data_IF_479068424871
#
_entry.id   IF_479068424871
#
_cell.length_a   1.000
_cell.length_b   1.000
_cell.length_c   1.000
_cell.angle_alpha   90.00
_cell.angle_beta   90.00
_cell.angle_gamma   90.00
#
_symmetry.space_group_name_H-M   'P 1'
#
loop_
_entity.id
_entity.type
_entity.pdbx_description
1 polymer ?
#
# COMPACT_ATOMS: atom_id res chain seq x y z
N UNK A 1 -2.19 -2.95 34.89
CA UNK A 1 -1.95 -3.58 33.72
C UNK A 1 -2.94 -4.44 32.57
N UNK A 2 -3.95 -4.89 32.90
CA UNK A 2 -5.02 -5.18 32.15
C UNK A 2 -5.64 -3.78 30.86
N UNK A 3 -5.80 -2.82 31.50
CA UNK A 3 -6.18 -1.64 30.30
C UNK A 3 -4.74 -1.37 29.72
N UNK A 4 -3.91 -1.59 29.74
CA UNK A 4 -2.39 -1.14 28.83
C UNK A 4 -2.49 -2.05 27.66
N UNK A 5 -2.63 -3.34 27.94
CA UNK A 5 -2.93 -4.58 27.13
C UNK A 5 -4.37 -4.33 26.10
N UNK A 6 -5.12 -3.63 26.62
CA UNK A 6 -6.57 -3.04 25.60
C UNK A 6 -6.48 -1.58 24.69
N UNK A 7 -5.09 -1.06 24.84
CA UNK A 7 -4.66 0.03 24.58
C UNK A 7 -3.61 -0.07 23.36
N UNK A 8 -2.91 -1.46 23.74
CA UNK A 8 -2.30 -1.82 22.70
C UNK A 8 -2.76 -2.63 21.61
N UNK A 9 -3.90 -3.27 21.78
CA UNK A 9 -4.63 -3.81 20.88
C UNK A 9 -5.42 -3.00 19.89
N UNK A 10 -5.66 -1.34 20.20
CA UNK A 10 -6.51 -0.30 19.25
C UNK A 10 -5.51 0.04 18.32
N UNK A 11 -3.89 0.14 19.09
CA UNK A 11 -2.60 0.81 17.28
C UNK A 11 -2.39 -0.39 16.73
N UNK A 12 -3.29 -1.78 16.87
CA UNK A 12 -2.69 -2.47 15.59
C UNK A 12 -3.90 -2.66 14.61
N UNK A 13 -4.96 -1.59 14.39
CA UNK A 13 -5.60 -0.62 13.05
C UNK A 13 -4.80 -0.88 12.20
N UNK A 14 -3.69 -1.26 11.80
CA UNK A 14 -3.44 -0.70 10.45
C UNK A 14 -3.87 -0.82 9.28
N UNK A 15 -3.59 -0.60 7.98
CA UNK A 15 -4.06 -0.70 6.50
C UNK A 15 -4.52 -2.49 6.85
N UNK A 16 -5.25 -2.41 6.34
CA UNK A 16 -5.85 -4.15 6.22
C UNK A 16 -5.70 -4.59 4.37
N UNK A 17 -4.60 -6.05 4.05
CA UNK A 17 -5.12 -5.84 2.94
C UNK A 17 -6.18 -6.44 2.61
N UNK A 18 -6.91 -6.04 1.06
CA UNK A 18 -7.89 -6.43 0.32
C UNK A 18 -8.04 -8.47 0.46
N UNK A 19 -9.53 -8.89 0.44
CA UNK A 19 -9.23 -10.28 0.77
C UNK A 19 -8.42 -11.06 -0.33
N UNK A 20 -8.29 -10.47 -1.52
CA UNK A 20 -7.88 -11.41 -2.43
C UNK A 20 -5.88 -11.22 -1.89
N UNK A 21 -5.56 -10.66 -1.05
CA UNK A 21 -3.85 -10.47 -0.37
C UNK A 21 -4.03 -10.93 0.89
N UNK A 22 -5.02 -11.82 1.28
CA UNK A 22 -4.91 -12.56 2.67
C UNK A 22 -3.56 -13.12 2.52
N UNK A 23 -3.03 -13.35 3.43
CA UNK A 23 -1.34 -14.21 3.85
C UNK A 23 -0.11 -13.37 2.99
N UNK A 24 -0.88 -12.05 2.47
CA UNK A 24 0.95 -11.31 1.78
C UNK A 24 1.93 -10.97 2.63
N UNK A 25 2.82 -10.49 2.42
CA UNK A 25 4.11 -10.69 2.80
C UNK A 25 3.74 -8.58 3.02
N UNK A 26 3.60 -8.27 4.17
CA UNK A 26 3.56 -6.84 4.55
C UNK A 26 4.98 -5.97 4.27
N UNK A 27 4.84 -4.73 3.80
CA UNK A 27 6.11 -4.04 3.76
C UNK A 27 5.10 -2.19 4.06
N UNK A 28 5.91 -1.54 4.86
CA UNK A 28 5.98 0.05 5.00
C UNK A 28 7.05 0.34 4.32
N UNK A 29 6.82 2.39 3.95
CA UNK A 29 7.30 2.98 3.35
C UNK A 29 7.01 3.78 3.21
N UNK A 30 7.54 5.28 3.40
CA UNK A 30 7.35 6.41 3.56
C UNK A 30 8.15 7.16 2.42
N UNK A 31 7.52 7.68 1.54
CA UNK A 31 7.69 8.50 0.58
C UNK A 31 7.27 9.79 -0.15
N UNK A 32 7.47 10.66 -0.26
CA UNK A 32 7.32 12.34 -0.40
C UNK A 32 6.56 12.87 0.89
N UNK A 33 7.26 12.30 2.07
CA UNK A 33 6.18 12.50 3.24
C UNK A 33 5.13 11.80 3.46
N UNK A 34 4.60 10.87 2.33
CA UNK A 34 3.09 9.73 2.40
C UNK A 34 3.42 8.43 2.74
N UNK A 35 2.93 8.13 4.09
CA UNK A 35 3.14 6.52 4.23
C UNK A 35 2.19 5.96 3.48
N UNK A 36 2.63 4.98 3.07
CA UNK A 36 2.26 3.75 2.00
C UNK A 36 2.31 2.25 2.89
N UNK A 37 1.42 1.12 2.68
CA UNK A 37 1.72 0.09 2.84
C UNK A 37 1.32 -0.93 1.79
N UNK A 38 2.19 -1.88 1.64
CA UNK A 38 2.49 -2.43 0.33
C UNK A 38 2.20 -3.71 0.98
N UNK A 39 1.46 -4.71 0.02
CA UNK A 39 0.88 -6.18 0.43
C UNK A 39 1.48 -7.02 -0.39
N UNK A 40 2.94 -7.80 -0.78
CA UNK A 40 2.76 -8.57 -1.96
C UNK A 40 2.73 -10.28 -1.57
N UNK A 41 1.79 -10.39 -2.89
CA UNK A 41 1.64 -11.79 -2.97
C UNK A 41 1.67 -12.23 -4.01
N UNK A 42 2.86 -13.12 -4.64
CA UNK A 42 3.33 -13.68 -5.87
C UNK A 42 3.81 -12.76 -6.99
N UNK A 43 3.20 -12.61 -7.68
CA UNK A 43 3.33 -11.95 -8.94
C UNK A 43 2.46 -10.44 -8.90
N UNK A 44 1.79 -10.43 -7.64
CA UNK A 44 0.93 -9.28 -7.19
C UNK A 44 1.16 -8.10 -5.90
N UNK A 45 0.85 -7.14 -5.94
CA UNK A 45 1.12 -5.89 -4.86
C UNK A 45 -0.01 -4.93 -5.04
N UNK A 46 -0.67 -4.88 -3.75
CA UNK A 46 -1.21 -3.98 -3.01
C UNK A 46 -0.69 -3.02 -2.43
N UNK A 47 -1.06 -1.89 -2.84
CA UNK A 47 -0.68 -0.43 -1.95
C UNK A 47 -1.26 -0.03 -1.36
N UNK A 48 -1.73 0.67 -0.46
CA UNK A 48 -2.97 1.84 0.57
C UNK A 48 -1.81 2.74 1.00
N UNK A 49 -2.40 3.68 0.80
CA UNK A 49 -1.94 5.43 1.21
C UNK A 49 -2.82 5.11 2.14
N UNK A 50 -1.58 5.72 3.31
CA UNK A 50 -1.77 6.12 5.03
C UNK A 50 -2.26 8.01 5.05
N UNK A 51 -3.17 8.01 5.85
CA UNK A 51 -3.09 9.32 6.12
C UNK A 51 -3.88 10.34 5.06
N UNK A 52 -4.28 11.57 5.95
CA UNK A 52 -5.19 12.47 5.11
C UNK A 52 -3.92 13.30 4.22
N UNK A 53 -4.55 13.78 2.99
CA UNK A 53 -3.94 13.91 2.12
C UNK A 53 -5.21 14.44 0.73
N UNK A 54 -4.78 16.13 0.71
CA UNK A 54 -5.36 17.33 0.15
C UNK A 54 -5.35 17.25 -1.22
N UNK A 55 -6.95 17.01 -1.81
CA UNK A 55 -7.19 17.03 -3.22
C UNK A 55 -5.29 17.07 -4.28
N UNK A 56 -4.96 18.60 -4.06
CA UNK A 56 -3.41 19.33 -4.86
C UNK A 56 -2.57 18.36 -4.65
N UNK A 57 -2.66 17.88 -3.29
CA UNK A 57 -1.21 16.90 -3.04
C UNK A 57 -1.45 15.28 -3.45
N UNK A 58 -2.67 14.99 -4.14
CA UNK A 58 -2.75 13.56 -5.11
C UNK A 58 -1.83 13.23 -6.02
N UNK A 59 -1.96 14.48 -6.67
CA UNK A 59 -1.21 14.08 -8.49
C UNK A 59 0.09 13.62 -8.42
N UNK A 60 0.99 13.90 -7.64
CA UNK A 60 1.93 12.81 -7.65
C UNK A 60 1.97 11.17 -6.66
N UNK A 61 0.42 10.52 -6.61
CA UNK A 61 0.88 9.54 -5.55
C UNK A 61 0.60 8.24 -6.13
N UNK A 62 0.03 8.45 -7.46
CA UNK A 62 0.37 7.07 -8.69
C UNK A 62 1.97 6.85 -9.21
N UNK A 63 2.54 7.86 -8.90
CA UNK A 63 3.95 7.28 -9.39
C UNK A 63 4.62 6.61 -8.01
N UNK A 64 4.32 7.75 -6.75
CA UNK A 64 4.96 6.91 -5.64
C UNK A 64 4.41 5.39 -5.33
N UNK A 65 3.11 5.69 -5.51
CA UNK A 65 2.54 3.99 -4.98
C UNK A 65 3.56 3.08 -5.70
N UNK A 66 3.90 3.04 -7.45
CA UNK A 66 4.63 2.51 -8.20
C UNK A 66 6.34 2.36 -7.66
N UNK A 67 6.63 3.62 -7.13
CA UNK A 67 8.04 3.49 -6.45
C UNK A 67 7.89 2.92 -4.93
N UNK A 68 6.69 2.75 -4.51
CA UNK A 68 6.66 2.03 -3.21
C UNK A 68 6.39 0.33 -3.31
N UNK A 69 5.87 -0.25 -4.08
CA UNK A 69 5.96 -1.38 -5.01
C UNK A 69 7.84 -1.89 -5.31
N UNK A 70 8.24 -0.72 -5.74
CA UNK A 70 9.57 -1.35 -5.96
C UNK A 70 10.63 -1.42 -5.41
N UNK A 71 10.52 -0.32 -4.26
CA UNK A 71 11.49 -0.33 -3.16
C UNK A 71 11.47 -1.15 -1.93
N UNK A 72 9.99 -1.56 -2.08
CA UNK A 72 10.03 -2.94 -0.80
C UNK A 72 10.13 -4.03 -1.26
N UNK A 73 9.26 -4.29 -2.36
CA UNK A 73 9.84 -5.49 -2.77
C UNK A 73 10.57 -6.03 -3.80
N UNK A 74 11.43 -5.27 -4.30
CA UNK A 74 12.51 -5.29 -5.28
C UNK A 74 11.73 -5.23 -6.82
N UNK A 75 10.62 -5.65 -6.94
CA UNK A 75 9.39 -6.13 -8.10
C UNK A 75 9.53 -4.96 -8.70
N UNK A 76 9.42 -4.92 -10.41
CA UNK A 76 8.82 -3.64 -11.17
C UNK A 76 7.24 -4.00 -11.10
N UNK A 77 6.68 -3.11 -11.31
CA UNK A 77 4.75 -3.06 -11.99
C UNK A 77 5.27 -3.27 -13.40
N UNK A 78 4.62 -4.56 -14.09
CA UNK A 78 4.07 -4.22 -15.27
C UNK A 78 3.18 -3.07 -15.64
N UNK A 79 3.53 -2.50 -17.25
CA UNK A 79 2.99 -1.81 -17.56
C UNK A 79 1.88 -1.63 -17.50
N UNK A 80 0.75 -1.45 -17.48
CA UNK A 80 -0.51 -0.78 -17.65
C UNK A 80 -1.72 -1.72 -16.91
N UNK A 81 -0.86 -2.24 -15.58
CA UNK A 81 -1.50 -3.48 -14.71
C UNK A 81 -2.26 -2.60 -13.59
N UNK A 82 -2.15 -1.51 -13.62
CA UNK A 82 -2.52 -0.76 -12.31
C UNK A 82 -4.27 -0.87 -12.54
N UNK A 83 -4.50 -1.15 -11.44
CA UNK A 83 -6.16 -1.52 -10.77
C UNK A 83 -6.40 -0.72 -9.56
N UNK A 84 -7.76 0.24 -9.84
CA UNK A 84 -7.92 1.05 -8.70
C UNK A 84 -9.58 0.26 -8.33
N UNK A 85 -10.22 0.48 -6.93
CA UNK A 85 -11.49 -0.10 -6.59
C UNK A 85 -12.02 1.13 -7.37
N UNK A 86 -12.22 2.54 -7.04
CA UNK A 86 -12.74 3.83 -8.17
C UNK A 86 -11.39 4.12 -8.91
N UNK A 87 -11.91 4.74 -9.92
CA UNK A 87 -11.55 5.95 -11.11
C UNK A 87 -10.53 6.88 -10.80
N UNK A 88 -9.57 6.87 -10.38
CA UNK A 88 -9.07 7.58 -10.06
C UNK A 88 -8.71 8.25 -8.51
N UNK A 89 -9.05 6.93 -7.72
CA UNK A 89 -8.67 6.59 -6.84
C UNK A 89 -6.78 6.97 -6.20
N UNK A 90 -6.43 7.23 -5.01
CA UNK A 90 -4.83 7.19 -4.62
C UNK A 90 -4.75 7.14 -3.18
N UNK A 91 -5.77 6.39 -2.56
CA UNK A 91 -6.00 5.68 -1.69
C UNK A 91 -5.69 4.22 -1.53
N UNK A 92 -5.89 3.50 -2.20
CA UNK A 92 -5.28 1.81 -3.01
C UNK A 92 -5.45 1.87 -4.38
N UNK A 93 -4.27 1.09 -4.69
CA UNK A 93 -3.87 0.49 -6.35
C UNK A 93 -3.34 -0.80 -5.96
N UNK A 94 -3.46 -1.55 -7.10
CA UNK A 94 -3.32 -3.15 -7.18
C UNK A 94 -2.43 -3.09 -8.54
N UNK A 95 -1.89 -3.95 -8.69
CA UNK A 95 -0.76 -4.31 -9.69
C UNK A 95 0.13 -5.95 -9.55
N UNK A 96 0.46 -5.97 -11.36
CA UNK A 96 1.23 -7.28 -11.74
C UNK A 96 2.65 -6.86 -11.51
N UNK A 97 3.00 -7.62 -10.98
CA UNK A 97 4.80 -7.12 -10.90
C UNK A 97 5.58 -8.41 -11.23
N UNK A 98 6.94 -7.77 -11.60
CA UNK A 98 7.77 -9.06 -11.95
C UNK A 98 9.09 -8.32 -11.31
N UNK A 99 9.63 -9.60 -10.55
CA UNK A 99 10.80 -9.94 -9.96
C UNK A 99 12.18 -10.25 -10.43
N UNK A 100 11.95 -11.04 -11.69
CA UNK A 100 12.80 -11.39 -12.35
C UNK A 100 12.87 -12.91 -13.41
#
# INVERSE_FOLDING_TARGET
MRFLCLLLALSACGASPAPQFFGAERHEVTLGGIDFVVFRKGDRAEVVRLGYLGRAARDPVPALMEEAVLRTTGCRVRPGSRVTGLPGDTGEARYEIDCG
#
